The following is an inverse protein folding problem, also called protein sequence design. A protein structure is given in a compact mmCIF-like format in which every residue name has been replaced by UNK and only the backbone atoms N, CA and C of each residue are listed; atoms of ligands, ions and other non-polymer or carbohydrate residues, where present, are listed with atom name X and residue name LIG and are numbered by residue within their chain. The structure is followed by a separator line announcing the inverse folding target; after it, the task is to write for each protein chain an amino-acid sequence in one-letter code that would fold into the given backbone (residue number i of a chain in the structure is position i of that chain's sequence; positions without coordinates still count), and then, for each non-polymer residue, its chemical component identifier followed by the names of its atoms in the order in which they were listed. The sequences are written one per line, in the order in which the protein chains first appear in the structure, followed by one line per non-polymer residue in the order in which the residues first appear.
data_IF_697587056964
#
_entry.id   IF_697587056964
#
_cell.length_a   1.000
_cell.length_b   1.000
_cell.length_c   1.000
_cell.angle_alpha   90.00
_cell.angle_beta   90.00
_cell.angle_gamma   90.00
#
_symmetry.space_group_name_H-M   'P 1'
#
loop_
_entity.id
_entity.type
_entity.pdbx_description
1 polymer ?
#
# COMPACT_ATOMS: atom_id res chain seq x y z
N UNK A 1 -0.92 4.39 4.83
CA UNK A 1 -0.10 4.45 5.42
C UNK A 1 1.65 4.78 5.13
N UNK A 2 1.65 4.12 3.74
CA UNK A 2 3.55 4.42 3.15
C UNK A 2 3.42 5.89 3.03
N UNK A 3 2.27 6.84 2.32
CA UNK A 3 2.37 8.14 2.15
C UNK A 3 3.31 9.19 2.46
N UNK A 4 2.81 8.52 4.34
CA UNK A 4 3.13 9.97 5.05
C UNK A 4 4.96 9.40 5.50
N UNK A 5 4.97 8.43 5.26
CA UNK A 5 6.78 8.47 4.78
C UNK A 5 7.69 9.11 3.54
N UNK A 6 6.89 9.64 2.89
CA UNK A 6 7.50 9.66 1.48
C UNK A 6 6.50 11.27 0.98
N UNK A 7 5.64 11.44 1.10
CA UNK A 7 4.83 13.16 1.04
C UNK A 7 5.22 13.96 1.60
N UNK A 8 5.51 15.08 0.93
CA UNK A 8 6.05 16.37 2.11
C UNK A 8 4.76 17.05 2.27
N UNK A 9 3.56 16.60 2.70
CA UNK A 9 2.46 17.71 2.86
C UNK A 9 2.91 17.98 4.26
N UNK A 10 2.96 17.98 5.50
CA UNK A 10 3.63 18.24 6.80
C UNK A 10 4.18 17.37 7.51
N UNK A 11 5.49 18.42 7.83
CA UNK A 11 6.73 17.67 8.60
C UNK A 11 5.79 17.08 9.73
N UNK A 12 5.34 17.97 10.53
CA UNK A 12 4.49 16.89 11.61
C UNK A 12 3.80 15.70 12.02
N UNK A 13 2.74 15.37 10.70
CA UNK A 13 2.19 14.29 10.23
C UNK A 13 3.52 13.26 10.33
N UNK A 14 4.69 13.17 9.26
CA UNK A 14 5.70 12.58 9.06
C UNK A 14 6.31 12.32 10.15
N UNK A 15 6.71 13.33 11.17
CA UNK A 15 7.64 13.22 12.85
C UNK A 15 6.56 12.46 13.94
N UNK A 16 5.25 12.20 13.39
CA UNK A 16 4.40 11.72 14.29
C UNK A 16 4.49 10.13 13.82
N UNK A 17 4.71 10.04 12.58
CA UNK A 17 5.03 8.72 12.19
C UNK A 17 5.90 7.94 12.13
N UNK A 18 6.84 8.80 12.36
CA UNK A 18 8.63 7.86 12.72
C UNK A 18 8.23 8.24 14.19
N UNK A 19 7.80 8.93 15.07
CA UNK A 19 7.99 8.13 16.20
C UNK A 19 7.34 7.46 17.08
N UNK A 20 5.66 6.88 16.47
CA UNK A 20 5.07 5.82 16.82
C UNK A 20 5.83 4.89 16.02
N UNK A 21 6.24 4.66 15.03
CA UNK A 21 7.20 3.28 14.50
C UNK A 21 8.31 3.06 15.29
N UNK A 22 9.12 4.38 15.60
CA UNK A 22 10.00 4.02 16.34
C UNK A 22 9.69 3.29 17.51
N UNK A 23 9.28 4.00 18.61
CA UNK A 23 8.23 3.72 19.55
C UNK A 23 8.12 2.12 19.72
N UNK A 24 7.39 1.53 18.95
CA UNK A 24 6.46 0.30 18.22
C UNK A 24 8.00 -0.47 18.47
N UNK A 25 8.95 -0.29 17.24
CA UNK A 25 10.27 -1.27 16.94
C UNK A 25 11.04 -0.91 18.19
N UNK A 26 11.20 -0.03 18.98
CA UNK A 26 11.95 -0.38 20.35
C UNK A 26 11.22 -0.93 21.45
N UNK A 27 10.12 -0.87 21.75
CA UNK A 27 8.84 -1.87 22.41
C UNK A 27 9.67 -3.24 21.98
N UNK A 28 8.74 -3.57 20.67
CA UNK A 28 9.20 -4.78 20.30
C UNK A 28 10.84 -5.45 20.75
N UNK A 29 11.75 -5.02 20.33
CA UNK A 29 13.10 -5.05 20.65
C UNK A 29 13.38 -5.56 21.78
N UNK A 30 12.44 -4.88 23.09
CA UNK A 30 12.69 -5.08 24.08
C UNK A 30 11.71 -6.45 24.71
N UNK A 31 10.53 -7.00 24.45
CA UNK A 31 9.75 -7.72 24.63
C UNK A 31 10.31 -9.07 23.84
N UNK A 32 11.28 -8.71 22.74
CA UNK A 32 11.79 -9.96 22.08
C UNK A 32 13.09 -10.51 22.91
N UNK A 33 13.67 -9.28 23.45
CA UNK A 33 14.73 -10.06 24.59
C UNK A 33 15.31 -11.11 24.75
N UNK A 34 14.45 -11.79 25.43
CA UNK A 34 14.36 -12.85 26.33
C UNK A 34 14.35 -14.25 25.23
N UNK A 35 13.46 -14.00 24.13
CA UNK A 35 13.31 -14.65 23.11
C UNK A 35 14.19 -15.30 22.18
N UNK A 36 15.07 -14.06 21.32
CA UNK A 36 14.86 -13.83 20.36
C UNK A 36 16.37 -12.69 19.95
N UNK A 37 17.64 -13.28 20.99
CA UNK A 37 18.29 -11.91 21.81
C UNK A 37 19.26 -11.01 21.16
N UNK A 38 19.71 -12.28 20.51
CA UNK A 38 20.69 -11.44 19.47
C UNK A 38 19.97 -10.64 17.89
N UNK A 39 18.57 -10.86 17.49
CA UNK A 39 17.84 -10.02 16.73
C UNK A 39 17.13 -9.28 17.42
N UNK A 40 16.90 -8.81 18.75
CA UNK A 40 16.27 -8.15 19.71
C UNK A 40 18.10 -6.96 19.37
N UNK A 41 18.90 -7.06 20.15
CA UNK A 41 19.98 -6.98 20.27
C UNK A 41 20.34 -6.26 18.98
N UNK A 42 20.50 -6.61 17.47
CA UNK A 42 21.21 -5.72 16.56
C UNK A 42 19.93 -4.61 16.41
N UNK A 43 18.53 -4.91 16.10
CA UNK A 43 17.60 -3.96 16.44
C UNK A 43 17.48 -3.13 17.18
N UNK A 44 17.88 -3.06 18.38
CA UNK A 44 18.51 -2.05 19.95
C UNK A 44 19.50 -1.03 19.22
N UNK A 45 20.25 -2.09 19.01
CA UNK A 45 21.75 -1.37 18.36
C UNK A 45 21.47 -0.20 17.33
N UNK A 46 20.71 -0.58 16.57
CA UNK A 46 20.29 0.02 14.95
C UNK A 46 19.44 1.18 15.63
N UNK A 47 18.65 1.09 16.30
CA UNK A 47 17.70 2.52 16.58
C UNK A 47 17.81 3.20 17.95
N UNK A 48 18.40 2.40 19.04
CA UNK A 48 18.32 3.37 19.95
C UNK A 48 20.28 3.80 20.67
N UNK A 49 21.22 2.80 20.09
CA UNK A 49 22.46 3.08 20.66
C UNK A 49 22.93 4.29 19.51
N UNK A 50 22.45 3.88 18.12
CA UNK A 50 22.91 4.83 17.10
C UNK A 50 22.61 6.58 16.89
N UNK A 51 21.80 6.50 18.02
CA UNK A 51 21.00 7.77 18.53
C UNK A 51 21.07 8.89 19.66
N UNK A 52 21.12 7.25 20.65
CA UNK A 52 21.10 8.36 22.27
C UNK A 52 22.10 7.64 22.84
N UNK A 53 23.33 8.43 23.31
CA UNK A 53 24.35 7.70 23.85
C UNK A 53 24.26 7.39 25.08
N UNK A 54 23.17 8.38 25.65
CA UNK A 54 23.22 8.11 27.27
C UNK A 54 22.36 7.08 27.57
N UNK A 55 21.79 6.02 26.53
CA UNK A 55 21.11 4.78 26.78
C UNK A 55 21.76 3.40 27.20
N UNK A 56 21.09 2.44 27.40
CA UNK A 56 21.95 1.34 28.08
C UNK A 56 22.30 0.61 26.75
N UNK A 57 23.40 0.26 26.82
CA UNK A 57 24.57 -0.04 25.83
C UNK A 57 24.16 -1.34 25.13
N UNK A 58 23.30 -2.18 25.96
CA UNK A 58 22.38 -3.68 24.96
C UNK A 58 21.10 -3.52 25.68
N UNK A 59 20.34 -3.94 24.44
CA UNK A 59 18.66 -4.02 24.72
C UNK A 59 18.45 -5.64 26.53
N UNK A 60 19.83 -6.16 26.53
CA UNK A 60 19.50 -6.80 27.66
C UNK A 60 20.06 -6.03 28.82
N UNK A 61 20.47 -5.26 29.13
CA UNK A 61 20.22 -4.41 30.53
C UNK A 61 19.11 -3.23 30.39
N UNK A 62 18.61 -3.60 29.18
CA UNK A 62 17.58 -1.85 29.41
C UNK A 62 16.27 -2.72 30.55
N UNK A 63 15.51 -1.92 30.64
CA UNK A 63 14.16 -2.11 31.67
C UNK A 63 13.27 -2.98 30.37
N UNK A 64 12.89 -3.65 31.15
CA UNK A 64 11.37 -4.41 30.38
C UNK A 64 9.82 -3.26 30.38
N UNK A 65 9.68 -3.84 29.05
CA UNK A 65 8.75 -2.36 29.00
C UNK A 65 7.57 -2.02 29.93
N UNK A 66 7.05 -1.07 30.30
CA UNK A 66 5.55 -1.26 31.26
C UNK A 66 4.76 -0.09 30.24
N UNK A 67 3.41 -0.83 30.32
CA UNK A 67 2.23 -0.12 29.59
C UNK A 67 1.72 1.24 30.12
N UNK A 68 1.94 2.29 29.53
CA UNK A 68 0.86 3.61 29.89
C UNK A 68 -0.50 2.91 29.49
N UNK A 69 -1.11 3.04 30.42
CA UNK A 69 -2.79 2.90 30.60
C UNK A 69 -3.22 3.96 30.27
N UNK A 70 -3.05 5.26 29.91
CA UNK A 70 -3.62 6.07 29.52
C UNK A 70 -3.29 6.62 28.22
N UNK A 71 -2.85 5.51 27.22
CA UNK A 71 -2.67 5.22 25.86
C UNK A 71 -3.32 4.40 25.46
N UNK A 72 -4.14 3.83 26.44
CA UNK A 72 -5.05 2.42 25.75
C UNK A 72 -6.71 3.06 25.51
N UNK A 73 -6.86 3.30 24.24
CA UNK A 73 -8.67 3.47 23.43
C UNK A 73 -8.43 2.39 23.36
N UNK A 74 -9.67 1.57 23.97
CA UNK A 74 -10.45 0.36 23.81
C UNK A 74 -11.14 0.35 23.01
N UNK A 75 -12.08 1.42 22.51
CA UNK A 75 -13.03 1.84 21.41
C UNK A 75 -12.34 1.66 20.38
N UNK A 76 -11.15 2.77 19.86
CA UNK A 76 -10.47 2.46 19.03
C UNK A 76 -10.10 1.22 18.58
N UNK A 77 -8.89 0.82 19.64
CA UNK A 77 -8.86 -0.84 19.64
C UNK A 77 -9.90 -1.71 18.69
N UNK A 78 -11.06 -1.89 19.38
CA UNK A 78 -12.53 -2.03 18.79
C UNK A 78 -12.76 -1.92 17.35
N UNK A 79 -12.92 -0.41 17.22
CA UNK A 79 -13.20 0.02 15.73
C UNK A 79 -12.24 -0.40 15.06
N UNK A 80 -10.92 -0.45 14.87
CA UNK A 80 -9.83 -0.83 14.10
C UNK A 80 -9.74 -2.18 13.94
N UNK A 81 -9.79 -3.31 14.89
CA UNK A 81 -10.60 -4.30 14.74
C UNK A 81 -11.43 -4.75 13.77
N UNK A 82 -12.53 -3.94 13.43
CA UNK A 82 -14.09 -4.15 13.01
C UNK A 82 -13.26 -3.69 11.32
N UNK A 83 -12.79 -2.70 11.63
CA UNK A 83 -12.16 -2.55 10.20
C UNK A 83 -11.10 -3.32 9.50
N UNK A 84 -10.25 -4.03 10.06
CA UNK A 84 -9.37 -5.00 9.90
C UNK A 84 -10.49 -6.26 9.24
N UNK A 85 -11.00 -6.68 10.44
CA UNK A 85 -12.59 -7.33 9.38
C UNK A 85 -12.80 -7.35 8.20
N UNK A 86 -13.80 -6.38 8.27
CA UNK A 86 -14.63 -5.97 6.76
C UNK A 86 -13.36 -5.77 5.90
N UNK A 87 -12.10 -5.57 6.04
CA UNK A 87 -11.14 -5.68 4.81
C UNK A 87 -10.46 -6.75 4.39
N UNK A 88 -10.50 -8.16 5.52
CA UNK A 88 -10.04 -9.10 5.04
C UNK A 88 -11.30 -9.91 4.40
N UNK A 89 -12.83 -9.70 4.60
CA UNK A 89 -13.70 -9.93 4.06
C UNK A 89 -13.62 -9.08 2.36
N UNK A 90 -13.11 -7.56 2.37
CA UNK A 90 -13.63 -7.32 1.16
C UNK A 90 -12.05 -8.37 0.30
N UNK A 91 -10.99 -8.67 1.13
CA UNK A 91 -10.07 -9.36 0.45
C UNK A 91 -10.02 -10.69 0.00
N UNK A 92 -10.85 -11.39 0.85
CA UNK A 92 -11.71 -12.74 0.31
C UNK A 92 -12.47 -12.62 -0.83
N UNK A 93 -13.17 -11.31 -0.91
CA UNK A 93 -14.06 -11.71 -2.05
C UNK A 93 -13.28 -11.44 -3.52
N UNK A 94 -12.44 -10.16 -3.34
CA UNK A 94 -11.44 -10.31 -4.32
C UNK A 94 -10.81 -11.35 -5.04
N UNK A 95 -10.21 -12.11 -4.01
CA UNK A 95 -9.69 -13.38 -4.42
C UNK A 95 -10.36 -14.50 -4.90
N UNK A 96 -12.06 -14.43 -4.54
CA UNK A 96 -13.04 -15.39 -5.23
C UNK A 96 -13.46 -14.63 -6.49
N UNK A 97 -12.87 -13.11 -6.67
CA UNK A 97 -13.63 -13.07 -7.77
C UNK A 97 -12.21 -12.84 -8.69
N UNK A 98 -10.82 -13.35 -8.55
CA UNK A 98 -9.88 -13.36 -8.88
C UNK A 98 -9.14 -11.83 -9.46
N UNK A 99 -9.95 -10.79 -8.26
CA UNK A 99 -9.21 -9.53 -8.79
C UNK A 99 -8.07 -9.05 -7.73
N UNK A 100 -6.84 -8.72 -8.37
CA UNK A 100 -5.80 -8.67 -7.47
C UNK A 100 -5.69 -7.37 -7.13
N UNK A 101 -5.73 -6.90 -5.04
CA UNK A 101 -5.88 -6.12 -4.76
C UNK A 101 -4.87 -4.45 -5.52
N UNK A 102 -3.64 -4.78 -6.05
CA UNK A 102 -2.96 -3.98 -7.05
C UNK A 102 -4.21 -3.36 -8.12
N UNK A 103 -5.28 -3.78 -8.40
CA UNK A 103 -6.13 -2.85 -9.59
C UNK A 103 -7.56 -2.64 -8.52
N UNK A 104 -7.35 -0.92 -8.93
CA UNK A 104 -8.42 -0.19 -8.06
C UNK A 104 -10.19 -0.66 -8.52
N UNK A 105 -10.83 -0.83 -7.44
CA UNK A 105 -12.40 -1.07 -7.78
C UNK A 105 -13.30 0.52 -7.56
N UNK A 106 -14.16 0.42 -8.44
CA UNK A 106 -14.78 2.13 -8.29
C UNK A 106 -15.61 1.77 -7.01
N UNK A 107 -15.93 0.49 -5.88
CA UNK A 107 -16.88 0.31 -5.22
C UNK A 107 -17.04 -0.69 -4.66
N UNK A 108 -16.85 -0.72 -2.80
CA UNK A 108 -17.53 -1.84 -2.54
C UNK A 108 -18.74 -1.50 -1.50
N UNK A 109 -19.46 -2.74 -1.21
CA UNK A 109 -20.65 -2.81 -1.08
C UNK A 109 -20.48 -4.12 0.77
N UNK A 110 -20.71 -2.63 1.70
CA UNK A 110 -20.72 -3.29 2.95
C UNK A 110 -21.40 -3.63 4.32
N UNK A 111 -22.56 -4.32 4.42
CA UNK A 111 -23.16 -4.73 5.53
C UNK A 111 -22.71 -4.89 6.81
N UNK A 112 -23.36 -4.13 7.66
CA UNK A 112 -22.53 -3.96 9.22
C UNK A 112 -24.10 -4.61 10.08
N UNK A 113 -23.61 -5.10 11.39
CA UNK A 113 -24.49 -5.69 12.08
C UNK A 113 -25.51 -4.61 13.40
N UNK A 114 -25.08 -3.54 13.45
CA UNK A 114 -24.96 -2.72 14.37
C UNK A 114 -24.94 -0.69 13.89
N UNK A 115 -25.59 -0.02 13.94
CA UNK A 115 -25.19 1.30 13.71
C UNK A 115 -24.27 1.87 14.28
N UNK A 116 -23.95 1.49 15.29
CA UNK A 116 -22.86 1.73 15.82
C UNK A 116 -20.96 1.10 14.71
N UNK A 117 -21.07 -0.23 14.93
CA UNK A 117 -20.06 -0.71 13.82
C UNK A 117 -20.22 0.46 12.25
N UNK A 118 -21.20 0.85 12.11
CA UNK A 118 -21.48 2.04 10.74
C UNK A 118 -20.82 3.04 11.22
N UNK A 119 -20.95 3.72 12.35
CA UNK A 119 -20.35 5.11 12.76
C UNK A 119 -18.53 4.88 12.74
N UNK A 120 -18.11 3.47 13.16
CA UNK A 120 -16.61 3.36 13.64
C UNK A 120 -15.75 3.04 12.30
N UNK A 121 -16.49 1.92 11.45
CA UNK A 121 -16.13 2.24 10.07
C UNK A 121 -16.38 3.42 8.80
N UNK A 122 -17.22 4.55 9.51
CA UNK A 122 -17.23 5.83 8.45
C UNK A 122 -16.34 6.15 9.00
N UNK A 123 -15.67 6.64 10.28
CA UNK A 123 -14.48 7.62 10.92
C UNK A 123 -13.33 6.60 10.05
N UNK A 124 -13.03 5.21 10.07
CA UNK A 124 -11.76 4.25 9.82
C UNK A 124 -12.21 4.22 7.87
N UNK A 125 -13.18 4.79 7.23
CA UNK A 125 -13.37 4.53 5.79
C UNK A 125 -11.91 4.71 5.00
N UNK A 126 -11.40 6.17 4.94
CA UNK A 126 -10.25 6.50 4.52
C UNK A 126 -9.05 5.19 4.56
N UNK A 127 -8.31 4.76 5.42
CA UNK A 127 -8.28 3.51 5.75
C UNK A 127 -8.52 2.23 4.87
N UNK A 128 -9.51 2.36 5.13
CA UNK A 128 -10.21 0.68 4.34
C UNK A 128 -10.54 1.18 2.72
N UNK A 129 -10.47 2.34 2.49
CA UNK A 129 -10.20 2.42 1.06
C UNK A 129 -8.77 2.17 0.34
N UNK A 130 -7.98 2.55 1.09
CA UNK A 130 -6.87 2.43 0.62
C UNK A 130 -5.96 1.08 0.87
N UNK A 131 -6.91 -0.02 1.88
CA UNK A 131 -5.94 -1.30 2.05
C UNK A 131 -6.71 -2.05 0.86
N UNK A 132 -8.27 -1.71 0.67
CA UNK A 132 -8.99 -2.60 -0.26
C UNK A 132 -8.42 -2.16 -1.69
N UNK A 133 -7.88 -0.93 -2.13
CA UNK A 133 -7.79 0.01 -3.19
C UNK A 133 -8.92 -0.02 -3.55
N UNK A 134 -10.20 0.78 -3.13
CA UNK A 134 -11.45 1.00 -3.92
C UNK A 134 -11.55 2.58 -3.84
N UNK A 135 -11.96 3.64 -5.00
CA UNK A 135 -12.80 4.45 -4.71
C UNK A 135 -13.67 4.50 -3.53
N UNK A 136 -14.60 3.83 -3.55
CA UNK A 136 -16.00 4.05 -2.85
C UNK A 136 -15.95 2.96 -2.03
N UNK A 137 -17.12 3.14 -1.11
CA UNK A 137 -17.58 2.28 0.22
C UNK A 137 -18.66 2.34 0.07
N UNK A 138 -20.10 1.52 -0.42
CA UNK A 138 -21.27 1.85 0.38
C UNK A 138 -21.73 1.11 1.82
N UNK A 139 -22.96 1.47 2.63
CA UNK A 139 -23.35 0.56 3.47
C UNK A 139 -24.99 -0.07 2.63
N UNK A 140 -25.07 -1.03 3.01
CA UNK A 140 -26.24 -1.39 2.85
C UNK A 140 -26.81 -1.85 4.42
N UNK A 141 -28.27 -1.66 4.45
CA UNK A 141 -29.12 -2.28 5.01
C UNK A 141 -29.25 -4.02 5.37
N UNK A 142 -29.68 -4.52 4.07
CA UNK A 142 -29.77 -5.71 4.56
C UNK A 142 -29.07 -6.73 3.59
N UNK A 143 -28.86 -8.07 3.46
CA UNK A 143 -27.95 -8.57 2.96
C UNK A 143 -28.05 -8.86 1.47
N UNK A 144 -29.00 -9.19 1.62
CA UNK A 144 -30.41 -8.99 -0.14
C UNK A 144 -29.77 -8.23 -0.93
N UNK A 145 -29.27 -6.66 -0.41
CA UNK A 145 -29.16 -5.83 -1.29
C UNK A 145 -27.43 -6.26 -1.80
N UNK A 146 -26.56 -7.06 -1.39
CA UNK A 146 -25.71 -7.21 -1.99
C UNK A 146 -25.46 -8.86 -2.70
N UNK A 147 -26.44 -9.73 -2.46
CA UNK A 147 -26.64 -10.95 -3.59
C UNK A 147 -27.17 -10.18 -5.03
N UNK A 148 -26.51 -9.28 -5.25
CA UNK A 148 -26.98 -8.30 -7.09
C UNK A 148 -26.10 -9.86 -7.72
N UNK A 149 -26.59 -9.89 -9.38
CA UNK A 149 -25.53 -10.09 -10.24
C UNK A 149 -24.44 -9.85 -10.45
N UNK A 150 -23.46 -10.40 -10.84
CA UNK A 150 -22.10 -9.64 -10.94
C UNK A 150 -21.64 -9.49 -10.00
N UNK A 151 -21.65 -9.41 -8.35
CA UNK A 151 -21.44 -8.79 -7.32
C UNK A 151 -20.86 -10.95 -6.60
N UNK A 152 -19.42 -10.62 -6.02
CA UNK A 152 -19.09 -11.95 -5.30
C UNK A 152 -19.30 -11.39 -3.71
N UNK A 153 -20.31 -11.65 -3.19
CA UNK A 153 -20.32 -11.86 -1.59
C UNK A 153 -19.63 -12.93 -0.26
N UNK A 154 -19.15 -11.83 0.05
CA UNK A 154 -18.25 -12.93 1.36
C UNK A 154 -18.89 -12.49 2.80
N UNK A 155 -19.75 -13.43 3.89
CA UNK A 155 -19.81 -12.94 4.69
C UNK A 155 -19.25 -13.98 6.31
N UNK A 156 -19.34 -13.21 7.04
CA UNK A 156 -18.98 -13.70 8.60
C UNK A 156 -19.62 -13.28 9.63
N UNK A 157 -20.53 -13.85 10.50
CA UNK A 157 -21.90 -13.62 11.36
C UNK A 157 -22.41 -12.49 10.59
N UNK A 158 -22.25 -11.05 11.24
CA UNK A 158 -23.34 -10.26 11.04
C UNK A 158 -22.66 -9.15 9.91
N UNK A 159 -21.28 -9.55 9.24
CA UNK A 159 -21.03 -8.69 8.50
C UNK A 159 -20.42 -9.58 7.54
N UNK A 160 -20.94 -8.48 6.02
CA UNK A 160 -20.91 -8.99 4.66
C UNK A 160 -20.29 -7.97 3.87
N UNK A 161 -19.15 -8.23 2.71
CA UNK A 161 -18.87 -7.40 2.03
C UNK A 161 -18.90 -7.78 0.76
N UNK A 162 -19.86 -7.09 -0.24
CA UNK A 162 -19.66 -7.28 -1.68
C UNK A 162 -19.08 -6.56 -2.65
N UNK A 163 -18.22 -6.87 -3.44
CA UNK A 163 -17.30 -6.13 -4.64
C UNK A 163 -17.98 -6.71 -6.43
N UNK A 164 -17.88 -6.12 -7.37
CA UNK A 164 -18.49 -6.41 -8.47
C UNK A 164 -16.97 -7.67 -9.05
N UNK A 165 -17.89 -8.70 -10.03
CA UNK A 165 -16.98 -9.56 -10.34
C UNK A 165 -16.07 -9.15 -11.19
N UNK A 166 -15.92 -7.74 -12.14
CA UNK A 166 -15.62 -6.82 -12.93
C UNK A 166 -14.79 -6.27 -12.46
N UNK A 167 -13.69 -5.54 -13.72
CA UNK A 167 -13.59 -4.07 -13.21
C UNK A 167 -13.63 -3.30 -14.46
N UNK A 168 -13.84 -1.98 -14.88
CA UNK A 168 -13.84 -1.28 -15.77
C UNK A 168 -12.86 -1.20 -16.73
N UNK A 169 -12.52 -0.75 -17.72
CA UNK A 169 -11.25 -0.82 -18.25
C UNK A 169 -10.41 0.33 -18.42
N UNK A 170 -11.31 1.41 -17.45
CA UNK A 170 -10.74 2.66 -17.17
C UNK A 170 -9.65 2.13 -15.95
N UNK A 171 -10.10 1.71 -15.27
CA UNK A 171 -10.06 1.02 -13.93
C UNK A 171 -8.78 0.16 -13.95
N UNK A 172 -9.37 -1.21 -15.33
CA UNK A 172 -7.68 -1.58 -15.49
C UNK A 172 -6.66 -1.22 -15.91
N UNK A 173 -7.11 -0.23 -16.73
CA UNK A 173 -5.65 0.81 -17.65
C UNK A 173 -5.13 1.62 -16.25
N UNK A 174 -5.85 1.56 -15.04
CA UNK A 174 -5.11 2.47 -14.44
C UNK A 174 -4.42 1.52 -13.34
N UNK A 175 -4.86 0.46 -13.18
CA UNK A 175 -4.13 -0.38 -12.12
C UNK A 175 -3.10 -1.08 -13.62
N UNK A 176 -2.54 -1.03 -14.57
CA UNK A 176 -1.68 -1.11 -15.33
C UNK A 176 -0.60 0.00 -15.17
N UNK A 177 -1.19 1.16 -15.62
CA UNK A 177 -0.33 2.35 -15.54
C UNK A 177 0.55 2.65 -13.89
N UNK A 178 0.13 1.77 -12.85
CA UNK A 178 0.77 2.14 -11.73
C UNK A 178 1.76 0.92 -11.54
N UNK A 179 1.27 -0.77 -12.33
CA UNK A 179 1.98 -1.44 -12.00
C UNK A 179 3.59 -0.76 -13.39
N UNK A 180 3.20 -0.19 -14.10
CA UNK A 180 4.52 0.42 -14.95
C UNK A 180 5.16 1.50 -14.34
N UNK A 181 4.85 2.30 -13.50
CA UNK A 181 5.23 3.05 -12.28
C UNK A 181 6.16 2.51 -11.29
N UNK A 182 5.61 1.16 -11.00
CA UNK A 182 6.10 0.32 -9.71
C UNK A 182 7.46 -0.01 -10.27
N UNK A 183 7.48 -0.88 -11.44
CA UNK A 183 8.58 -1.14 -12.51
C UNK A 183 9.97 -0.38 -12.41
N UNK A 184 9.26 0.48 -13.36
CA UNK A 184 10.69 1.87 -13.56
C UNK A 184 11.10 2.52 -12.35
N UNK A 185 10.21 2.70 -11.14
CA UNK A 185 10.85 2.94 -10.12
C UNK A 185 11.61 2.03 -9.40
N UNK A 186 11.41 0.51 -9.48
CA UNK A 186 12.58 -0.36 -9.30
C UNK A 186 13.80 -0.70 -10.06
N UNK A 187 13.42 -0.17 -11.23
CA UNK A 187 15.11 -0.07 -12.50
C UNK A 187 15.47 0.88 -11.89
N UNK A 188 15.11 2.03 -11.55
CA UNK A 188 15.68 2.87 -11.08
C UNK A 188 16.74 3.02 -10.55
N UNK A 189 16.23 2.01 -8.43
CA UNK A 189 17.05 1.69 -7.86
C UNK A 189 17.86 0.39 -8.12
N UNK A 190 17.26 -0.41 -9.10
CA UNK A 190 18.45 -1.23 -9.73
C UNK A 190 19.51 -0.58 -10.48
N UNK A 191 19.37 0.26 -11.36
CA UNK A 191 20.10 0.94 -12.39
C UNK A 191 21.16 2.02 -11.84
N UNK A 192 21.02 1.93 -10.05
CA UNK A 192 22.15 3.14 -9.27
C UNK A 192 21.37 4.20 -9.29
N UNK A 193 20.64 4.44 -9.71
CA UNK A 193 20.43 6.21 -10.12
C UNK A 193 19.71 6.60 -8.71
N UNK A 194 19.97 8.04 -8.43
CA UNK A 194 19.64 8.94 -6.98
C UNK A 194 17.95 8.99 -7.31
N UNK A 195 17.06 9.39 -5.82
CA UNK A 195 16.10 9.47 -5.86
C UNK A 195 15.72 10.82 -6.90
N UNK A 196 16.27 11.85 -6.84
CA UNK A 196 16.42 13.46 -7.63
C UNK A 196 16.42 13.04 -9.06
N UNK A 197 17.08 11.77 -9.36
CA UNK A 197 17.31 11.79 -10.79
C UNK A 197 16.94 11.73 -12.03
N UNK A 198 16.46 12.46 -13.13
CA UNK A 198 15.62 12.78 -14.07
C UNK A 198 15.97 11.89 -15.16
N UNK A 199 15.00 10.90 -15.85
CA UNK A 199 15.06 10.34 -16.44
C UNK A 199 14.35 10.20 -17.85
N UNK A 200 14.83 9.65 -18.78
CA UNK A 200 13.85 8.98 -20.21
C UNK A 200 13.44 8.09 -20.29
N UNK A 201 12.21 7.42 -20.07
CA UNK A 201 11.39 5.95 -20.06
C UNK A 201 11.66 5.85 -21.77
N UNK A 202 12.08 4.55 -22.55
CA UNK A 202 11.22 3.83 -23.37
C UNK A 202 10.73 2.98 -23.07
N UNK A 203 10.05 2.59 -24.19
CA UNK A 203 8.75 1.67 -23.59
C UNK A 203 8.35 0.61 -25.48
N UNK A 204 7.96 -0.91 -25.15
CA UNK A 204 7.71 -1.30 -26.18
C UNK A 204 6.55 -1.94 -26.06
N UNK A 205 5.53 -2.46 -26.38
CA UNK A 205 4.40 -3.16 -26.27
C UNK A 205 3.31 -2.98 -27.16
N UNK A 206 1.86 -3.71 -27.31
CA UNK A 206 1.07 -3.89 -28.07
C UNK A 206 -0.14 -2.52 -27.95
N UNK A 207 -0.90 -2.36 -29.03
CA UNK A 207 -1.58 -1.63 -29.00
C UNK A 207 -2.51 -0.88 -27.58
N UNK A 208 -2.61 -2.07 -26.90
CA UNK A 208 -2.82 -1.79 -24.80
C UNK A 208 -2.01 -1.20 -24.67
N UNK A 209 -1.09 -1.76 -24.31
CA UNK A 209 0.26 -0.45 -23.88
C UNK A 209 0.39 0.48 -23.85
N UNK A 210 0.40 0.17 -25.24
CA UNK A 210 0.20 2.09 -26.16
C UNK A 210 -0.41 3.20 -25.59
N UNK A 211 -1.94 2.50 -25.66
CA UNK A 211 -2.85 3.43 -24.67
C UNK A 211 -2.80 3.38 -23.33
N UNK A 212 -2.60 2.54 -22.52
CA UNK A 212 -2.26 2.98 -21.19
C UNK A 212 -1.41 3.97 -21.44
N UNK A 213 -0.25 3.94 -21.85
CA UNK A 213 1.35 4.84 -21.76
C UNK A 213 0.92 6.08 -22.28
N UNK A 214 -0.12 6.50 -23.42
CA UNK A 214 -0.70 7.55 -23.69
C UNK A 214 -1.57 8.32 -22.28
N UNK A 215 -2.59 7.39 -21.98
CA UNK A 215 -3.78 8.16 -21.78
C UNK A 215 -3.21 8.44 -19.72
N UNK A 216 -2.32 7.93 -19.75
CA UNK A 216 -1.62 7.91 -18.01
C UNK A 216 -0.04 8.86 -18.32
N UNK A 217 0.22 9.52 -19.10
CA UNK A 217 1.33 9.83 -19.37
C UNK A 217 2.05 10.88 -18.65
N UNK A 218 1.11 11.69 -18.16
CA UNK A 218 1.48 12.60 -16.87
C UNK A 218 1.48 12.10 -15.76
N UNK A 219 0.95 11.12 -15.57
CA UNK A 219 1.07 10.60 -14.15
C UNK A 219 2.40 9.83 -13.92
N UNK A 220 2.51 9.17 -14.92
CA UNK A 220 3.50 8.06 -15.24
C UNK A 220 5.03 9.14 -14.97
N UNK A 221 4.89 9.96 -15.88
CA UNK A 221 6.20 11.36 -16.34
C UNK A 221 6.40 11.65 -14.41
N UNK A 222 5.24 12.33 -13.70
CA UNK A 222 5.36 12.93 -12.51
C UNK A 222 5.88 11.37 -11.64
N UNK A 223 5.35 10.66 -11.71
CA UNK A 223 5.75 9.89 -10.53
C UNK A 223 7.04 8.75 -10.47
N UNK A 224 7.77 9.01 -11.86
CA UNK A 224 8.77 8.09 -12.06
C UNK A 224 9.88 9.20 -12.21
N UNK A 225 9.88 10.55 -12.29
CA UNK A 225 10.74 11.96 -12.54
C UNK A 225 11.12 11.70 -14.12
N UNK A 226 10.07 10.93 -14.91
CA UNK A 226 10.43 10.61 -16.64
C UNK A 226 10.14 12.39 -17.46
N UNK A 227 11.14 12.56 -18.09
CA UNK A 227 10.96 14.01 -18.85
C UNK A 227 10.35 13.17 -20.03
N UNK A 228 10.20 12.26 -20.85
CA UNK A 228 10.15 11.80 -21.46
C UNK A 228 9.61 10.58 -21.85
N UNK A 229 8.34 9.75 -22.41
CA UNK A 229 8.14 8.59 -22.85
C UNK A 229 7.99 8.29 -24.11
N UNK A 230 9.52 7.22 -24.59
CA UNK A 230 9.67 7.15 -25.82
C UNK A 230 8.92 5.96 -26.24
N UNK A 231 8.15 6.12 -27.37
CA UNK A 231 7.59 4.54 -27.78
C UNK A 231 9.17 4.25 -29.05
N UNK A 232 9.52 2.76 -28.62
CA UNK A 232 10.55 2.63 -29.20
C UNK A 232 11.81 1.86 -28.77
N UNK A 233 12.82 1.31 -29.42
CA UNK A 233 13.83 -0.08 -29.24
C UNK A 233 14.40 0.98 -28.19
N UNK A 234 14.94 0.71 -26.65
CA UNK A 234 15.60 1.27 -25.74
C UNK A 234 16.98 1.51 -26.41
N UNK A 235 17.56 2.82 -26.10
CA UNK A 235 19.05 3.20 -26.21
C UNK A 235 19.84 1.89 -26.32
N UNK A 236 21.26 1.75 -26.56
CA UNK A 236 22.37 0.62 -25.92
C UNK A 236 22.54 1.40 -24.48
N UNK A 237 22.55 2.11 -24.27
CA UNK A 237 22.91 2.70 -23.10
C UNK A 237 21.44 2.44 -21.60
N UNK A 238 20.73 2.53 -22.32
CA UNK A 238 19.76 2.61 -20.99
C UNK A 238 19.32 0.89 -20.58
N UNK A 239 19.08 0.88 -19.23
CA UNK A 239 18.85 0.22 -18.57
C UNK A 239 17.48 -0.67 -18.59
N UNK A 240 17.44 -2.01 -19.08
CA UNK A 240 16.21 -2.43 -19.77
C UNK A 240 15.64 -3.57 -19.12
N UNK A 241 14.97 -3.97 -19.01
CA UNK A 241 13.93 -5.13 -18.49
C UNK A 241 12.23 -5.62 -19.75
N UNK A 242 12.09 -6.73 -19.69
CA UNK A 242 10.73 -6.93 -20.34
C UNK A 242 9.97 -7.43 -19.21
N UNK A 243 8.28 -7.30 -18.86
CA UNK A 243 7.71 -7.59 -18.06
C UNK A 243 6.47 -7.93 -18.90
N UNK A 244 5.48 -8.86 -18.11
CA UNK A 244 4.42 -9.84 -18.42
C UNK A 244 3.11 -8.73 -17.33
N UNK A 245 2.28 -7.52 -18.18
CA UNK A 245 1.72 -6.87 -17.02
C UNK A 245 0.15 -6.96 -17.82
N UNK A 246 -1.15 -7.61 -16.77
CA UNK A 246 -2.54 -8.35 -17.09
C UNK A 246 -2.65 -8.54 -18.46
N UNK A 247 -1.12 -10.07 -18.53
CA UNK A 247 -1.46 -10.63 -19.79
C UNK A 247 -0.71 -10.06 -21.44
N UNK A 248 -0.44 -8.54 -21.00
CA UNK A 248 0.08 -8.10 -22.07
C UNK A 248 2.28 -8.14 -22.03
N UNK A 249 2.30 -8.27 -22.78
CA UNK A 249 4.21 -8.02 -22.87
C UNK A 249 4.21 -6.35 -23.03
N UNK A 250 5.51 -6.12 -22.08
CA UNK A 250 6.05 -4.55 -22.31
C UNK A 250 7.08 -4.61 -21.93
N UNK A 251 8.31 -3.94 -22.87
CA UNK A 251 9.81 -4.32 -22.54
C UNK A 251 9.60 -2.25 -22.63
N UNK A 252 10.32 -1.90 -21.24
CA UNK A 252 10.40 -1.02 -20.50
C UNK A 252 12.21 -0.52 -20.36
N UNK A 253 12.87 0.58 -20.86
CA UNK A 253 13.79 1.18 -20.58
C UNK A 253 14.19 2.40 -19.67
N UNK A 254 15.15 2.47 -18.86
CA UNK A 254 15.20 3.67 -18.39
C UNK A 254 16.63 4.45 -18.38
N UNK A 255 17.20 5.32 -18.48
CA UNK A 255 18.06 6.54 -19.16
C UNK A 255 18.10 7.29 -18.36
N UNK A 256 19.45 7.64 -17.35
CA UNK A 256 19.34 8.75 -16.70
C UNK A 256 19.79 10.01 -17.97
N UNK A 257 19.22 11.15 -17.35
CA UNK A 257 19.36 11.99 -18.03
C UNK A 257 20.60 13.12 -17.39
N UNK A 258 21.86 13.32 -17.99
CA UNK A 258 22.98 14.01 -17.41
C UNK A 258 23.06 15.24 -16.77
#
# INVERSE_FOLDING_TARGET
SRRRFWKSESDADKLAAYTTLYECLVTLAKLLAPFTPFLAEEMYQNLVCSVSPDAPESVHLADFPVADEAKIDKKLAADTHLAMKVSSLGRAARSQAGIKVRQPLAKVMVKVGAKREREALERLMPQMLEELNVKGLEFVEQVAELEKEGYVVISEGSHSVAIPEGIPAELLAEGVAREIVRRLQTMRRSAGFDIADHITTYYQGDDYIRQVMADFADYIKQETLSQQLVEGVPEKDAFTESHRLSGHEITLGVKRLG
#
